data_IF_939866067004
#
_entry.id   IF_939866067004
#
_cell.length_a   1.000
_cell.length_b   1.000
_cell.length_c   1.000
_cell.angle_alpha   90.00
_cell.angle_beta   90.00
_cell.angle_gamma   90.00
#
_symmetry.space_group_name_H-M   'P 1'
#
loop_
_entity.id
_entity.type
_entity.pdbx_description
1 polymer ?
#
# COMPACT_ATOMS: atom_id res chain seq x y z
N UNK A 1 17.67 -2.31 25.79
CA UNK A 1 17.69 -2.12 24.19
C UNK A 1 16.34 -1.60 23.88
N UNK A 2 15.94 -0.64 23.28
CA UNK A 2 14.56 -0.21 22.29
C UNK A 2 14.99 -0.77 21.36
N UNK A 3 14.28 -1.76 20.88
CA UNK A 3 14.41 -1.88 19.34
C UNK A 3 13.42 -0.77 18.68
N UNK A 4 14.45 -0.30 17.78
CA UNK A 4 13.64 1.07 16.67
C UNK A 4 12.63 0.53 16.23
N UNK A 5 11.40 0.71 16.43
CA UNK A 5 10.25 0.30 15.10
C UNK A 5 10.59 1.07 14.12
N UNK A 6 10.84 0.24 13.53
CA UNK A 6 10.66 0.35 11.77
C UNK A 6 9.23 1.14 11.24
N UNK A 7 9.34 2.49 11.02
CA UNK A 7 8.01 2.90 10.79
C UNK A 7 8.49 2.91 8.79
N UNK A 8 7.49 1.66 8.75
CA UNK A 8 7.42 0.91 7.01
C UNK A 8 6.36 2.01 6.67
N UNK A 9 5.77 2.80 6.73
CA UNK A 9 4.80 3.85 6.52
C UNK A 9 5.70 4.79 5.54
N UNK A 10 6.32 5.29 6.39
CA UNK A 10 7.62 6.36 5.84
C UNK A 10 8.52 6.13 4.62
N UNK A 11 8.58 4.92 4.89
CA UNK A 11 9.83 3.96 4.03
C UNK A 11 9.07 3.62 2.85
N UNK A 12 8.16 3.17 2.71
CA UNK A 12 7.55 2.41 1.70
C UNK A 12 6.00 2.73 1.13
N UNK A 13 5.49 4.34 1.75
CA UNK A 13 4.45 4.91 1.25
C UNK A 13 4.38 4.99 -0.45
N UNK A 14 5.76 5.45 -0.85
CA UNK A 14 6.02 5.78 -2.26
C UNK A 14 5.84 4.47 -3.46
N UNK A 15 6.96 3.62 -2.51
CA UNK A 15 7.02 2.12 -3.31
C UNK A 15 5.92 1.36 -3.57
N UNK A 16 5.07 1.59 -2.72
CA UNK A 16 3.64 1.00 -2.57
C UNK A 16 2.96 1.43 -3.56
N UNK A 17 2.64 2.90 -3.57
CA UNK A 17 1.97 3.67 -4.01
C UNK A 17 2.48 3.72 -6.09
N UNK A 18 3.96 3.88 -6.25
CA UNK A 18 4.11 3.63 -7.67
C UNK A 18 3.74 2.29 -7.95
N UNK A 19 3.68 1.21 -7.68
CA UNK A 19 3.16 -0.27 -7.88
C UNK A 19 1.87 -0.34 -7.84
N UNK A 20 1.24 0.28 -7.50
CA UNK A 20 -0.54 0.15 -7.71
C UNK A 20 -0.63 1.43 -8.49
N UNK A 21 -0.17 2.30 -8.90
CA UNK A 21 -0.06 3.36 -10.45
C UNK A 21 0.21 2.27 -11.79
N UNK A 22 0.78 1.50 -11.76
CA UNK A 22 1.39 0.61 -12.86
C UNK A 22 0.45 -0.11 -13.07
N UNK A 23 -0.54 -0.95 -12.21
CA UNK A 23 -1.54 -1.26 -12.41
C UNK A 23 -3.00 -1.49 -12.68
N UNK A 24 -3.00 -0.46 -12.01
CA UNK A 24 -4.83 0.21 -11.30
C UNK A 24 -4.73 0.69 -12.37
N UNK A 25 -6.19 0.91 -13.32
CA UNK A 25 -6.65 1.13 -14.26
C UNK A 25 -7.99 2.17 -13.54
N UNK A 26 -8.83 1.62 -12.64
CA UNK A 26 -9.65 3.02 -12.34
C UNK A 26 -8.94 4.10 -11.25
N UNK A 27 -9.32 5.18 -11.47
CA UNK A 27 -9.51 6.46 -11.03
C UNK A 27 -9.57 6.32 -9.27
N UNK A 28 -9.74 5.87 -8.71
CA UNK A 28 -10.58 5.69 -7.25
C UNK A 28 -9.19 5.08 -6.48
N UNK A 29 -8.88 3.74 -7.17
CA UNK A 29 -7.63 3.32 -6.71
C UNK A 29 -6.44 4.03 -6.85
N UNK A 30 -6.27 4.77 -8.33
CA UNK A 30 -4.88 5.75 -8.59
C UNK A 30 -5.27 6.36 -7.50
N UNK A 31 -6.34 7.37 -7.18
CA UNK A 31 -6.46 8.39 -6.22
C UNK A 31 -5.98 8.43 -4.43
N UNK A 32 -6.20 6.45 -4.35
CA UNK A 32 -6.38 6.40 -2.93
C UNK A 32 -4.73 6.49 -2.95
N UNK A 33 -3.89 5.88 -4.23
CA UNK A 33 -2.42 4.98 -4.26
C UNK A 33 -1.40 6.61 -4.25
N UNK A 34 -2.30 7.63 -4.88
CA UNK A 34 -1.25 9.07 -4.33
C UNK A 34 -1.66 9.74 -2.93
N UNK A 35 -3.31 9.37 -2.66
CA UNK A 35 -3.69 9.76 -1.13
C UNK A 35 -2.57 9.16 0.31
N UNK A 36 -1.91 7.83 -0.35
CA UNK A 36 -1.12 7.04 0.50
C UNK A 36 0.58 8.07 1.03
N UNK A 37 0.95 8.67 -0.54
CA UNK A 37 1.81 9.29 -0.17
C UNK A 37 1.69 10.88 0.99
N UNK A 38 0.70 11.49 0.52
CA UNK A 38 0.53 12.38 0.77
C UNK A 38 0.01 12.72 2.71
N UNK A 39 -0.94 11.18 2.93
CA UNK A 39 -1.24 11.44 4.36
C UNK A 39 -0.10 10.90 5.08
N UNK A 40 -0.29 11.50 6.22
CA UNK A 40 0.39 11.19 7.69
C UNK A 40 -0.52 10.42 8.86
N UNK A 41 0.61 9.64 9.44
CA UNK A 41 -0.24 8.88 10.72
C UNK A 41 -0.55 10.56 11.84
N UNK A 42 0.32 11.38 12.18
CA UNK A 42 -0.20 12.27 13.05
C UNK A 42 -1.33 13.23 12.76
N UNK A 43 -1.36 13.66 11.27
CA UNK A 43 -2.64 14.22 11.35
C UNK A 43 -4.07 13.80 10.71
N UNK A 44 -4.27 12.59 10.06
CA UNK A 44 -4.49 11.77 9.04
C UNK A 44 -5.19 10.43 9.37
N UNK A 45 -4.92 10.11 10.99
CA UNK A 45 -4.86 8.50 10.86
C UNK A 45 -6.26 7.44 10.31
N UNK A 46 -7.22 8.04 10.78
CA UNK A 46 -8.32 7.44 9.88
C UNK A 46 -8.49 7.60 8.48
N UNK A 47 -7.95 8.80 8.07
CA UNK A 47 -8.22 8.73 6.87
C UNK A 47 -7.39 7.99 6.43
N UNK A 48 -5.87 7.83 6.69
CA UNK A 48 -5.38 6.71 6.30
C UNK A 48 -5.45 5.14 6.39
N UNK A 49 -6.14 4.69 7.44
CA UNK A 49 -6.58 3.55 7.99
C UNK A 49 -7.29 3.28 6.46
N UNK A 50 -8.49 4.07 6.18
CA UNK A 50 -8.86 3.68 5.11
C UNK A 50 -8.40 3.89 3.91
N UNK A 51 -7.44 4.53 3.57
CA UNK A 51 -6.42 4.46 1.87
C UNK A 51 -5.66 3.36 1.95
N UNK A 52 -5.40 2.97 3.50
CA UNK A 52 -4.45 1.23 3.11
C UNK A 52 -5.60 -0.17 3.18
N UNK A 53 -6.76 0.29 3.57
CA UNK A 53 -7.78 -0.83 3.72
C UNK A 53 -8.36 -1.14 1.84
N UNK A 54 -8.26 0.22 1.65
CA UNK A 54 -9.29 0.10 0.15
C UNK A 54 -8.03 -0.48 -0.95
N UNK A 55 -6.73 -0.12 -0.63
CA UNK A 55 -5.45 -0.43 -1.70
C UNK A 55 -5.39 -2.35 -0.95
N UNK A 56 -5.81 -2.33 0.06
CA UNK A 56 -5.35 -3.91 0.45
C UNK A 56 -6.25 -4.71 -0.15
N UNK A 57 -8.13 -4.22 0.08
CA UNK A 57 -8.72 -5.33 -1.10
C UNK A 57 -9.04 -4.75 -2.21
N UNK A 58 -8.12 -3.95 -2.84
CA UNK A 58 -7.71 -3.93 -4.30
C UNK A 58 -6.80 -5.12 -4.91
N UNK A 59 -5.61 -5.01 -3.78
CA UNK A 59 -4.95 -5.99 -4.46
C UNK A 59 -5.79 -7.61 -4.05
N UNK A 60 -6.22 -7.67 -2.97
CA UNK A 60 -6.66 -9.18 -2.82
C UNK A 60 -7.69 -9.39 -4.26
N UNK A 61 -8.16 -8.41 -4.53
CA UNK A 61 -9.11 -8.76 -5.83
C UNK A 61 -7.91 -9.26 -7.21
N UNK A 62 -7.03 -8.28 -7.24
CA UNK A 62 -6.16 -8.10 -8.20
C UNK A 62 -4.88 -9.04 -8.51
N UNK A 63 -4.11 -9.16 -7.30
CA UNK A 63 -2.86 -9.94 -7.18
C UNK A 63 -2.24 -11.23 -8.18
N UNK A 64 -3.86 -12.38 -7.73
CA UNK A 64 -3.52 -13.30 -8.77
C UNK A 64 -3.41 -13.36 -10.63
N UNK A 65 -4.00 -11.58 -11.12
CA UNK A 65 -4.34 -11.50 -12.19
C UNK A 65 -2.52 -10.72 -12.75
N UNK A 66 -2.22 -9.85 -11.57
CA UNK A 66 -1.30 -9.45 -11.73
C UNK A 66 0.12 -10.39 -12.04
N UNK A 67 0.28 -11.24 -10.89
CA UNK A 67 1.24 -12.43 -11.09
C UNK A 67 1.52 -12.83 -12.19
N UNK A 68 0.14 -13.45 -13.17
CA UNK A 68 -0.05 -13.98 -14.33
C UNK A 68 0.15 -13.07 -15.57
N UNK A 69 0.11 -11.49 -15.69
CA UNK A 69 0.45 -10.75 -16.42
C UNK A 69 1.44 -10.91 -17.25
N UNK A 70 1.84 -10.98 -18.10
CA UNK A 70 3.04 -11.00 -18.69
C UNK A 70 3.26 -9.05 -19.28
N UNK A 71 2.94 -8.95 -18.82
CA UNK A 71 2.84 -6.75 -19.36
C UNK A 71 3.72 -6.31 -18.20
N UNK A 72 3.71 -6.67 -17.09
CA UNK A 72 3.72 -6.32 -15.77
C UNK A 72 4.69 -6.84 -15.53
N UNK A 73 6.52 -5.78 -15.10
CA UNK A 73 7.51 -6.44 -15.15
C UNK A 73 7.82 -6.65 -13.75
N UNK A 74 7.43 -5.73 -12.94
CA UNK A 74 7.90 -5.83 -11.39
C UNK A 74 6.77 -6.34 -10.59
N UNK A 75 6.46 -7.69 -10.52
CA UNK A 75 5.60 -8.54 -9.97
C UNK A 75 5.43 -8.84 -8.46
N UNK A 76 7.12 -8.98 -8.10
CA UNK A 76 7.67 -8.95 -7.16
C UNK A 76 7.34 -7.56 -6.03
N UNK A 77 7.23 -6.81 -7.04
CA UNK A 77 6.78 -5.43 -6.11
C UNK A 77 5.53 -5.06 -5.79
N UNK A 78 4.60 -5.30 -6.44
CA UNK A 78 3.29 -5.60 -6.15
C UNK A 78 2.73 -6.81 -4.98
N UNK A 79 3.58 -7.75 -5.00
CA UNK A 79 3.58 -8.56 -3.86
C UNK A 79 4.05 -8.15 -2.91
N UNK A 80 5.44 -7.65 -2.68
CA UNK A 80 6.10 -6.74 -1.28
C UNK A 80 5.09 -5.56 -1.04
N UNK A 81 4.31 -4.94 -1.50
CA UNK A 81 4.02 -3.76 -1.45
C UNK A 81 2.24 -4.26 -0.78
N UNK A 82 1.39 -5.02 -1.03
CA UNK A 82 0.42 -5.87 -0.58
C UNK A 82 1.10 -6.31 0.78
N UNK A 83 2.18 -6.93 1.10
CA UNK A 83 2.53 -7.45 2.30
C UNK A 83 2.49 -6.20 3.26
N UNK A 84 3.68 -5.38 2.34
CA UNK A 84 3.75 -3.63 3.61
C UNK A 84 2.44 -3.14 4.06
N UNK A 85 1.91 -2.93 2.75
CA UNK A 85 0.21 -2.19 3.51
C UNK A 85 -0.16 -3.19 4.43
N UNK A 86 -0.72 -4.58 4.59
CA UNK A 86 -1.04 -5.32 5.47
C UNK A 86 -0.25 -5.18 7.32
N UNK A 87 1.19 -5.09 7.14
CA UNK A 87 1.86 -4.75 7.99
C UNK A 87 1.49 -3.31 8.78
N UNK A 88 1.61 -2.18 7.74
CA UNK A 88 0.56 -1.22 8.28
C UNK A 88 0.14 -1.00 8.75
N UNK A 89 -0.96 -1.38 8.46
CA UNK A 89 -2.30 -1.75 8.86
C UNK A 89 -2.52 -2.31 9.91
N UNK A 90 -1.87 -3.66 10.40
CA UNK A 90 -1.79 -4.45 11.70
C UNK A 90 -0.98 -2.87 12.65
N UNK A 91 0.43 -2.37 11.83
CA UNK A 91 0.86 -1.66 12.97
C UNK A 91 0.39 -0.59 13.70
N UNK A 92 -0.80 0.34 12.59
CA UNK A 92 -1.61 1.61 13.15
C UNK A 92 -2.76 1.33 13.64
N UNK A 93 -3.40 0.06 13.99
CA UNK A 93 -4.44 -0.37 14.44
C UNK A 93 -4.16 -1.05 16.13
N UNK A 94 -3.08 -1.58 15.93
CA UNK A 94 -1.86 -1.87 17.44
C UNK A 94 -1.76 -1.04 18.51
N UNK A 95 -1.60 0.18 17.81
CA UNK A 95 -0.72 1.50 18.74
C UNK A 95 -2.54 2.52 19.21
#
# INVERSE_FOLDING_TARGET
MIKEQTNYLLLYKKPISDSVLEYATDNFTKNNAVKLIELSENQNKNELLIVIKELIEWYEVNLDAIKKDRFIAKKEDHIRSFNLLKTIEMQLTMK
#
